data_IF_401200114306
#
_entry.id   IF_401200114306
#
_cell.length_a   1.000
_cell.length_b   1.000
_cell.length_c   1.000
_cell.angle_alpha   90.00
_cell.angle_beta   90.00
_cell.angle_gamma   90.00
#
_symmetry.space_group_name_H-M   'P 1'
#
loop_
_entity.id
_entity.type
_entity.pdbx_description
1 polymer ?
#
# COMPACT_ATOMS: atom_id res chain seq x y z
N UNK A 1 17.13 29.26 23.06
CA UNK A 1 16.38 28.81 22.24
C UNK A 1 16.52 28.67 20.97
N UNK A 2 16.58 27.08 21.15
CA UNK A 2 17.01 26.47 19.73
C UNK A 2 15.68 26.78 18.46
N UNK A 3 16.21 27.55 18.05
CA UNK A 3 15.62 27.59 16.43
C UNK A 3 15.11 26.64 15.57
N UNK A 4 13.57 26.48 15.69
CA UNK A 4 13.04 25.39 14.92
C UNK A 4 13.69 25.54 13.37
N UNK A 5 14.58 24.39 12.78
CA UNK A 5 14.69 24.33 11.64
C UNK A 5 13.09 24.02 10.75
N UNK A 6 12.64 24.93 10.00
CA UNK A 6 11.55 24.56 9.27
C UNK A 6 12.51 23.51 8.23
N UNK A 7 12.03 22.38 8.47
CA UNK A 7 12.81 21.65 7.19
C UNK A 7 11.96 22.25 5.88
N UNK A 8 13.06 22.64 5.22
CA UNK A 8 12.88 23.53 3.78
C UNK A 8 12.38 22.09 2.90
N UNK A 9 11.00 22.18 2.68
CA UNK A 9 10.20 20.99 2.00
C UNK A 9 10.59 21.50 0.80
N UNK A 10 11.92 20.26 -0.12
CA UNK A 10 12.46 20.72 -1.44
C UNK A 10 11.25 19.65 -2.21
N UNK A 11 11.60 20.81 -3.88
CA UNK A 11 10.48 19.93 -4.49
C UNK A 11 10.99 18.82 -4.92
N UNK A 12 12.32 17.77 -4.73
CA UNK A 12 12.45 16.72 -4.99
C UNK A 12 12.04 15.75 -3.94
N UNK A 13 11.12 16.22 -2.78
CA UNK A 13 11.13 15.39 -1.96
C UNK A 13 9.71 14.43 -2.31
N UNK A 14 9.63 13.15 -1.89
CA UNK A 14 8.37 11.89 -2.32
C UNK A 14 8.69 11.50 -3.48
N UNK A 15 10.14 12.10 -4.42
CA UNK A 15 9.99 11.57 -5.80
C UNK A 15 9.81 9.94 -5.87
N UNK A 16 9.68 9.38 -5.28
CA UNK A 16 9.73 7.77 -5.16
C UNK A 16 8.14 7.35 -5.31
N UNK A 17 7.36 8.27 -4.48
CA UNK A 17 6.06 8.43 -4.36
C UNK A 17 5.09 8.65 -5.45
N UNK A 18 5.52 10.17 -6.00
CA UNK A 18 5.36 10.45 -7.40
C UNK A 18 5.48 9.90 -8.40
N UNK A 19 6.62 8.92 -8.37
CA UNK A 19 6.62 8.54 -9.50
C UNK A 19 5.95 6.89 -9.44
N UNK A 20 5.24 6.56 -8.29
CA UNK A 20 4.71 5.64 -7.91
C UNK A 20 3.25 5.44 -8.58
N UNK A 21 2.97 6.77 -8.10
CA UNK A 21 1.47 7.11 -8.55
C UNK A 21 1.01 7.86 -10.12
N UNK A 22 2.64 8.19 -10.85
CA UNK A 22 2.54 7.81 -12.18
C UNK A 22 2.33 6.75 -12.73
N UNK A 23 3.43 5.77 -12.08
CA UNK A 23 3.15 4.23 -12.95
C UNK A 23 1.65 3.58 -12.82
N UNK A 24 0.84 4.28 -11.23
CA UNK A 24 -0.72 3.74 -11.18
C UNK A 24 -1.33 4.52 -11.88
N UNK A 25 -1.55 5.67 -12.04
CA UNK A 25 -2.55 6.27 -12.12
C UNK A 25 -2.24 7.41 -13.21
N UNK A 26 -1.10 6.85 -14.31
CA UNK A 26 -0.71 7.88 -15.24
C UNK A 26 -0.16 9.41 -15.21
N UNK A 27 0.51 9.89 -16.56
CA UNK A 27 1.48 10.86 -16.83
C UNK A 27 0.45 11.79 -15.98
N UNK A 28 -0.40 12.58 -15.98
CA UNK A 28 -1.47 13.44 -15.35
C UNK A 28 -1.30 13.42 -14.10
N UNK A 29 -0.94 12.02 -12.89
CA UNK A 29 -0.60 12.11 -11.71
C UNK A 29 0.48 12.87 -11.59
N UNK A 30 1.83 12.73 -12.64
CA UNK A 30 2.99 13.35 -12.34
C UNK A 30 3.02 14.84 -12.32
N UNK A 31 2.24 15.15 -13.60
CA UNK A 31 2.03 16.69 -13.68
C UNK A 31 1.81 17.49 -12.76
N UNK A 32 0.36 16.83 -12.44
CA UNK A 32 -0.27 17.40 -10.72
C UNK A 32 0.82 17.42 -9.89
N UNK A 33 1.62 16.36 -9.43
CA UNK A 33 2.41 16.41 -8.67
C UNK A 33 3.67 17.01 -8.36
N UNK A 34 3.94 16.79 -9.38
CA UNK A 34 5.97 16.85 -9.76
C UNK A 34 6.54 18.16 -8.91
N UNK A 35 5.83 19.31 -8.95
CA UNK A 35 6.38 20.63 -8.59
C UNK A 35 5.08 20.76 -7.06
N UNK A 36 4.51 20.19 -6.91
CA UNK A 36 3.18 20.57 -5.75
C UNK A 36 3.55 20.54 -4.34
N UNK A 37 3.59 21.28 -3.47
CA UNK A 37 3.68 21.41 -2.02
C UNK A 37 2.12 21.21 -1.60
N UNK A 38 1.09 21.30 -2.47
CA UNK A 38 -0.52 21.21 -1.90
C UNK A 38 -0.57 19.63 -1.36
N UNK A 39 -0.91 20.22 0.00
CA UNK A 39 -0.86 18.43 0.93
C UNK A 39 -2.38 17.85 0.29
N UNK A 40 -3.27 18.69 0.07
CA UNK A 40 -4.80 18.35 -0.24
C UNK A 40 -4.80 17.34 -1.19
N UNK A 41 -3.76 18.13 -2.31
CA UNK A 41 -3.39 17.45 -3.47
C UNK A 41 -3.06 15.43 -3.57
N UNK A 42 -1.85 15.65 -2.43
CA UNK A 42 -1.04 14.71 -1.74
C UNK A 42 -1.88 13.98 -1.39
N UNK A 43 -2.87 13.98 -0.16
CA UNK A 43 -4.08 13.42 0.55
C UNK A 43 -4.77 12.51 -0.88
N UNK A 44 -5.26 13.17 -1.79
CA UNK A 44 -6.41 12.72 -2.97
C UNK A 44 -5.74 11.94 -3.25
N UNK A 45 -4.35 11.83 -3.78
CA UNK A 45 -3.40 10.63 -4.25
C UNK A 45 -3.26 9.79 -3.18
N UNK A 46 -2.86 9.64 -1.93
CA UNK A 46 -2.80 8.88 -1.23
C UNK A 46 -4.10 7.70 -0.72
N UNK A 47 -5.21 8.81 -0.88
CA UNK A 47 -6.20 8.45 -0.47
C UNK A 47 -6.68 7.30 -1.70
N UNK A 48 -6.31 8.03 -2.81
CA UNK A 48 -6.89 7.09 -4.20
C UNK A 48 -5.77 5.76 -4.23
N UNK A 49 -4.40 6.17 -4.01
CA UNK A 49 -3.81 4.76 -4.00
C UNK A 49 -4.45 3.57 -2.89
N UNK A 50 -4.78 3.82 -1.93
CA UNK A 50 -5.67 3.05 -1.23
C UNK A 50 -6.76 2.26 -1.44
N UNK A 51 -7.77 2.94 -2.05
CA UNK A 51 -8.45 2.69 -2.65
C UNK A 51 -8.31 1.78 -4.18
N UNK A 52 -7.32 2.18 -5.26
CA UNK A 52 -6.91 1.00 -6.02
C UNK A 52 -6.51 -0.02 -5.23
N UNK A 53 -5.92 -0.47 -4.28
CA UNK A 53 -5.34 -1.57 -3.46
C UNK A 53 -6.69 -2.45 -3.39
N UNK A 54 -7.81 -1.67 -2.72
CA UNK A 54 -8.78 -2.51 -2.29
C UNK A 54 -9.74 -2.79 -3.82
N UNK A 55 -9.22 -2.01 -4.64
CA UNK A 55 -10.11 -2.30 -5.77
C UNK A 55 -9.70 -3.59 -6.34
N UNK A 56 -8.11 -3.55 -6.33
CA UNK A 56 -7.41 -4.48 -7.28
C UNK A 56 -7.73 -5.88 -6.70
N UNK A 57 -7.32 -5.74 -5.05
CA UNK A 57 -7.68 -6.98 -4.10
C UNK A 57 -9.29 -7.86 -4.31
N UNK A 58 -9.96 -6.85 -4.07
CA UNK A 58 -11.05 -7.88 -4.79
C UNK A 58 -11.34 -8.24 -5.96
N UNK A 59 -10.78 -7.53 -7.03
CA UNK A 59 -10.58 -8.00 -8.52
C UNK A 59 -10.07 -9.07 -8.59
N UNK A 60 -9.21 -9.76 -7.98
CA UNK A 60 -7.85 -10.49 -8.61
C UNK A 60 -7.99 -11.60 -7.06
N UNK A 61 -8.31 -11.30 -5.59
CA UNK A 61 -8.18 -12.39 -5.27
C UNK A 61 -9.65 -13.60 -4.76
N UNK A 62 -8.73 -14.72 -5.42
CA UNK A 62 -10.02 -15.63 -5.50
C UNK A 62 -10.79 -16.33 -4.65
N UNK A 63 -10.10 -16.83 -3.60
CA UNK A 63 -10.03 -17.89 -2.35
C UNK A 63 -9.71 -16.88 -1.40
N UNK A 64 -10.89 -16.38 -0.93
CA UNK A 64 -10.73 -15.63 0.79
C UNK A 64 -11.81 -16.02 1.58
N UNK A 65 -11.95 -15.80 2.96
CA UNK A 65 -12.59 -15.91 3.39
C UNK A 65 -14.05 -14.64 3.65
N UNK A 66 -15.40 -14.37 4.10
CA UNK A 66 -15.74 -13.29 3.85
C UNK A 66 -15.25 -12.13 4.58
N UNK A 67 -14.89 -12.57 6.25
CA UNK A 67 -14.10 -11.67 6.73
C UNK A 67 -13.10 -10.77 6.20
N UNK A 68 -12.15 -11.64 5.44
CA UNK A 68 -11.09 -11.00 5.04
C UNK A 68 -11.03 -9.75 3.90
N UNK A 69 -12.13 -9.81 3.52
CA UNK A 69 -12.80 -8.76 2.61
C UNK A 69 -12.93 -7.62 3.62
N UNK A 70 -13.70 -7.92 4.65
CA UNK A 70 -14.43 -6.56 5.51
C UNK A 70 -13.12 -6.37 5.86
N UNK A 71 -12.19 -7.28 6.73
CA UNK A 71 -11.20 -6.31 7.41
C UNK A 71 -10.37 -5.62 6.36
N UNK A 72 -10.21 -6.26 5.00
CA UNK A 72 -9.12 -5.42 3.91
C UNK A 72 -10.18 -4.05 3.82
N UNK A 73 -11.49 -4.09 4.06
CA UNK A 73 -12.08 -2.86 3.31
C UNK A 73 -12.13 -1.63 4.60
N UNK A 74 -12.24 -2.47 5.94
CA UNK A 74 -11.71 -1.42 7.43
C UNK A 74 -10.60 -0.83 7.53
N UNK A 75 -9.27 -1.89 7.17
CA UNK A 75 -8.09 -1.25 6.94
C UNK A 75 -7.90 -0.16 6.14
N UNK A 76 -8.58 0.02 4.91
CA UNK A 76 -8.28 0.24 4.00
C UNK A 76 -9.28 2.41 4.55
N UNK A 77 -10.42 2.03 5.03
CA UNK A 77 -11.33 3.30 5.32
C UNK A 77 -10.47 3.98 6.09
N UNK A 78 -9.85 3.17 7.56
CA UNK A 78 -9.07 3.84 8.31
C UNK A 78 -7.85 4.28 8.07
N UNK A 79 -7.37 3.65 7.11
CA UNK A 79 -6.22 4.66 6.35
C UNK A 79 -6.84 5.53 5.70
N UNK A 80 -7.48 5.52 5.32
CA UNK A 80 -8.23 6.98 4.38
C UNK A 80 -8.24 7.93 5.20
N UNK A 81 -9.03 7.84 6.44
CA UNK A 81 -9.57 8.43 7.12
C UNK A 81 -8.06 9.07 7.97
N UNK A 82 -7.34 8.58 8.19
CA UNK A 82 -6.16 8.79 8.80
C UNK A 82 -5.21 10.19 8.11
N UNK A 83 -5.28 9.92 6.50
CA UNK A 83 -4.43 10.46 5.53
C UNK A 83 -5.35 12.03 5.66
N UNK A 84 -6.44 12.00 5.55
CA UNK A 84 -7.23 13.22 5.40
C UNK A 84 -6.95 13.99 6.91
N UNK A 85 -6.88 12.99 7.95
CA UNK A 85 -6.37 14.03 9.45
C UNK A 85 -5.27 14.51 9.09
N UNK A 86 -4.32 14.43 8.68
CA UNK A 86 -2.63 14.70 8.69
C UNK A 86 -2.56 16.05 8.51
N UNK A 87 -1.65 16.47 9.48
CA UNK A 87 -1.96 18.53 9.24
C UNK A 87 -0.84 18.89 8.26
N UNK A 88 0.56 17.93 8.19
CA UNK A 88 1.71 17.93 6.90
C UNK A 88 1.67 16.76 6.86
N UNK A 89 3.13 17.16 5.57
CA UNK A 89 3.58 16.02 5.08
C UNK A 89 4.09 14.64 5.93
N UNK A 90 5.09 15.04 6.63
CA UNK A 90 5.59 13.92 7.61
C UNK A 90 4.51 12.78 8.19
N UNK A 91 3.32 13.84 8.86
CA UNK A 91 2.25 12.83 9.27
C UNK A 91 1.39 11.88 8.15
N UNK A 92 1.38 12.93 7.07
CA UNK A 92 0.50 12.46 5.86
C UNK A 92 1.49 10.64 5.16
N UNK A 93 2.48 10.48 5.21
CA UNK A 93 3.80 9.54 4.75
C UNK A 93 3.71 9.01 5.76
N UNK A 94 4.06 8.99 7.34
CA UNK A 94 3.60 7.90 8.28
C UNK A 94 2.46 7.74 8.10
N UNK A 95 1.38 7.63 8.43
CA UNK A 95 0.16 7.54 8.07
C UNK A 95 -0.33 6.71 6.72
N UNK A 96 0.11 6.94 5.64
CA UNK A 96 0.27 5.96 4.60
C UNK A 96 1.38 4.65 4.43
N UNK A 97 2.68 5.18 5.27
CA UNK A 97 2.96 3.93 5.64
C UNK A 97 2.61 3.11 6.45
N UNK A 98 1.78 3.57 6.92
CA UNK A 98 1.42 2.46 8.08
C UNK A 98 0.07 1.67 7.81
N UNK A 99 -0.52 2.40 6.97
CA UNK A 99 -2.20 1.77 6.24
C UNK A 99 -1.07 0.82 5.50
N UNK A 100 -0.22 1.27 4.74
CA UNK A 100 0.40 0.00 3.57
C UNK A 100 1.10 -1.12 4.17
N UNK A 101 1.78 -0.88 4.91
CA UNK A 101 2.64 -1.81 6.22
C UNK A 101 1.14 -2.94 6.14
N UNK A 102 0.24 -2.42 7.15
CA UNK A 102 -1.29 -3.39 7.47
C UNK A 102 -1.42 -4.17 6.58
N UNK A 103 -1.93 -3.51 5.80
CA UNK A 103 -2.79 -4.01 4.03
C UNK A 103 -1.67 -5.15 3.76
N UNK A 104 -0.68 -4.82 3.89
CA UNK A 104 0.21 -5.39 2.87
C UNK A 104 0.65 -7.21 3.98
N UNK A 105 0.73 -7.44 5.10
CA UNK A 105 0.28 -8.16 6.38
C UNK A 105 -0.72 -9.27 6.00
N UNK A 106 -2.01 -8.19 6.07
CA UNK A 106 -3.35 -8.47 5.93
C UNK A 106 -3.06 -9.58 4.20
N UNK A 107 -2.81 -8.82 3.13
CA UNK A 107 -2.96 -9.73 2.01
C UNK A 107 -2.04 -11.23 2.39
N UNK A 108 -1.39 -11.46 3.33
CA UNK A 108 -0.86 -12.64 3.38
C UNK A 108 -1.03 -13.63 4.72
N UNK A 109 -2.37 -13.13 5.11
CA UNK A 109 -2.61 -13.60 5.81
C UNK A 109 -3.39 -12.79 7.11
N UNK A 110 -2.78 -12.45 8.13
CA UNK A 110 -3.04 -11.76 8.83
C UNK A 110 -2.26 -10.66 9.90
N UNK A 111 -2.73 -9.84 10.53
CA UNK A 111 -2.02 -8.55 10.55
C UNK A 111 -0.95 -9.01 11.82
N UNK A 112 -0.02 -9.41 12.23
CA UNK A 112 0.68 -9.37 13.50
C UNK A 112 0.52 -9.13 14.60
N UNK A 113 -0.19 -8.87 15.93
CA UNK A 113 -0.55 -8.44 16.50
C UNK A 113 0.40 -9.06 18.05
N UNK A 114 1.75 -8.09 17.71
CA UNK A 114 2.66 -8.68 19.11
C UNK A 114 2.95 -7.37 19.94
N UNK A 115 1.87 -6.74 20.44
CA UNK A 115 1.35 -5.34 21.18
C UNK A 115 2.58 -5.61 22.35
N UNK A 116 1.87 -7.14 23.43
CA UNK A 116 2.59 -7.81 24.56
C UNK A 116 4.26 -8.22 24.46
N UNK A 117 4.75 -8.08 23.01
CA UNK A 117 6.35 -8.42 23.07
C UNK A 117 7.22 -7.33 22.88
N UNK A 118 8.07 -7.59 24.04
CA UNK A 118 9.26 -6.37 23.79
C UNK A 118 9.74 -6.12 22.76
N UNK A 119 10.20 -7.22 22.03
CA UNK A 119 10.69 -7.46 20.81
C UNK A 119 10.57 -9.17 20.53
N UNK A 120 10.30 -9.35 18.84
CA UNK A 120 10.04 -10.22 17.93
C UNK A 120 11.00 -10.71 16.94
N UNK A 121 11.72 -11.98 16.97
CA UNK A 121 12.77 -12.28 16.18
C UNK A 121 12.83 -12.90 15.02
N UNK A 122 13.01 -12.48 13.74
CA UNK A 122 13.07 -12.05 12.12
C UNK A 122 13.25 -13.78 12.01
N UNK A 123 14.31 -14.41 12.82
CA UNK A 123 14.62 -15.78 12.14
C UNK A 123 14.09 -16.93 12.57
N UNK A 124 12.91 -16.82 13.11
CA UNK A 124 11.66 -17.57 13.88
C UNK A 124 10.47 -17.82 12.97
N UNK A 125 10.28 -18.74 12.12
CA UNK A 125 9.46 -18.27 10.95
C UNK A 125 8.15 -18.46 11.44
N UNK A 126 8.35 -18.99 12.80
CA UNK A 126 6.26 -19.26 13.59
C UNK A 126 5.97 -18.05 13.71
N UNK A 127 6.68 -16.83 13.94
CA UNK A 127 6.18 -15.45 14.18
C UNK A 127 5.79 -14.65 13.28
N UNK A 128 6.07 -15.22 12.03
CA UNK A 128 5.85 -14.58 10.47
C UNK A 128 4.84 -15.49 9.64
N UNK A 129 4.45 -17.15 10.32
CA UNK A 129 3.19 -17.45 9.91
C UNK A 129 1.46 -17.23 10.16
N UNK A 130 1.40 -16.40 8.85
CA UNK A 130 0.40 -15.72 9.04
C UNK A 130 -0.96 -16.75 8.41
N UNK A 131 -0.55 -17.59 8.26
CA UNK A 131 -1.90 -18.74 7.73
C UNK A 131 -2.53 -19.25 9.18
N UNK A 132 -2.57 -18.69 9.96
CA UNK A 132 -3.11 -19.78 11.02
C UNK A 132 -4.33 -20.73 11.16
N UNK A 133 -5.42 -19.59 10.92
CA UNK A 133 -7.21 -19.55 10.53
C UNK A 133 -7.69 -19.62 9.41
N UNK A 134 -6.57 -18.82 8.43
CA UNK A 134 -6.77 -18.58 7.07
C UNK A 134 -5.87 -18.19 5.69
N UNK A 135 -6.25 -18.52 4.74
CA UNK A 135 -5.52 -18.56 3.59
C UNK A 135 -5.70 -17.70 2.68
N UNK A 136 -5.39 -16.75 1.86
CA UNK A 136 -5.41 -15.89 0.69
C UNK A 136 -4.70 -17.03 -0.58
N UNK A 137 -5.16 -16.92 -1.30
CA UNK A 137 -4.43 -17.61 -2.53
C UNK A 137 -5.13 -16.59 -3.90
N UNK A 138 -4.14 -16.46 -5.29
CA UNK A 138 -3.43 -16.18 -6.22
C UNK A 138 -3.67 -16.98 -7.02
N UNK A 139 -4.76 -17.38 -7.62
CA UNK A 139 -4.90 -18.24 -8.64
C UNK A 139 -4.73 -18.17 -10.06
N UNK A 140 -3.84 -18.67 -10.70
CA UNK A 140 -3.41 -18.27 -12.72
C UNK A 140 -4.58 -19.38 -13.19
N UNK A 141 -5.13 -18.99 -13.67
CA UNK A 141 -6.09 -19.72 -14.55
C UNK A 141 -5.68 -19.91 -16.19
N UNK A 142 -6.34 -20.68 -16.70
CA UNK A 142 -5.97 -20.81 -18.15
C UNK A 142 -5.57 -19.51 -18.97
N UNK A 143 -6.17 -18.88 -19.13
CA UNK A 143 -6.12 -17.36 -20.12
C UNK A 143 -4.90 -17.17 -19.52
N UNK A 144 -4.66 -16.26 -17.81
CA UNK A 144 -3.42 -16.07 -17.63
C UNK A 144 -2.30 -17.02 -17.91
N UNK A 145 -2.30 -18.54 -17.72
CA UNK A 145 -1.06 -19.07 -18.51
C UNK A 145 -0.52 -18.78 -19.42
N UNK A 146 -1.68 -18.25 -20.54
CA UNK A 146 -1.49 -18.36 -22.02
C UNK A 146 -0.60 -17.12 -22.30
N UNK A 147 -1.24 -15.90 -21.32
CA UNK A 147 -0.66 -14.52 -21.19
C UNK A 147 0.82 -14.52 -20.87
N UNK A 148 1.29 -15.65 -20.17
CA UNK A 148 2.52 -16.09 -19.32
C UNK A 148 3.38 -16.25 -20.25
N UNK A 149 3.07 -17.13 -20.97
CA UNK A 149 3.87 -18.22 -22.40
C UNK A 149 4.02 -16.98 -23.04
N UNK A 150 2.93 -16.36 -23.85
CA UNK A 150 3.29 -15.16 -25.13
C UNK A 150 4.34 -13.94 -24.30
N UNK A 151 4.02 -13.79 -23.30
CA UNK A 151 5.16 -12.83 -22.85
C UNK A 151 6.72 -13.21 -22.86
N UNK A 152 6.76 -14.36 -22.16
CA UNK A 152 8.02 -14.83 -22.48
C UNK A 152 8.77 -15.02 -23.66
N UNK A 153 7.88 -15.32 -24.61
CA UNK A 153 7.88 -15.75 -26.06
C UNK A 153 8.82 -14.30 -27.01
N UNK A 154 7.71 -13.19 -26.37
CA UNK A 154 7.99 -12.04 -27.03
C UNK A 154 9.53 -10.98 -26.26
N UNK A 155 9.65 -11.74 -24.81
CA UNK A 155 10.82 -10.93 -24.35
C UNK A 155 12.44 -12.15 -24.71
N UNK A 156 12.06 -13.09 -25.65
CA UNK A 156 13.18 -13.61 -26.31
C UNK A 156 13.42 -13.93 -27.89
N UNK A 157 12.80 -12.66 -28.16
CA UNK A 157 12.80 -12.02 -29.15
C UNK A 157 13.49 -10.78 -29.78
#
# INVERSE_FOLDING_TARGET
MQTGENMRYNMEDGFSLKNLFENIFGRKAWYELKHSTDIILWKKYCTRLLSAIEVSAKATVQIADEDWFEQLSMEAEHGKKMLQLSEDFEQLFANLAASLGTISFLQLGLIPYHLTHKSVTLRHPINWKLDLYRSVQYVQNSEQRQNSYNKKKQSST
#
